data_IF_542396312636
#
_entry.id   IF_542396312636
#
_cell.length_a   1.000
_cell.length_b   1.000
_cell.length_c   1.000
_cell.angle_alpha   90.00
_cell.angle_beta   90.00
_cell.angle_gamma   90.00
#
_symmetry.space_group_name_H-M   'P 1'
#
loop_
_entity.id
_entity.type
_entity.pdbx_description
1 polymer ?
#
# COMPACT_ATOMS: atom_id res chain seq x y z
N UNK A 1 -29.31 -49.38 24.91
CA UNK A 1 -27.87 -48.97 25.15
C UNK A 1 -27.87 -48.11 23.33
N UNK A 2 -28.87 -47.32 23.21
CA UNK A 2 -28.81 -46.77 21.70
C UNK A 2 -28.84 -45.09 21.84
N UNK A 3 -28.74 -44.77 22.97
CA UNK A 3 -28.29 -42.92 22.95
C UNK A 3 -26.64 -42.79 23.30
N UNK A 4 -25.67 -43.63 23.45
CA UNK A 4 -23.83 -43.47 23.13
C UNK A 4 -23.45 -43.46 21.51
N UNK A 5 -24.31 -43.77 20.67
CA UNK A 5 -23.61 -43.67 19.11
C UNK A 5 -24.13 -42.49 18.64
N UNK A 6 -25.30 -41.86 19.19
CA UNK A 6 -25.58 -40.50 18.29
C UNK A 6 -24.87 -39.81 18.93
N UNK A 7 -25.07 -39.68 20.10
CA UNK A 7 -23.98 -38.41 20.60
C UNK A 7 -22.71 -38.29 19.86
N UNK A 8 -22.05 -39.61 20.26
CA UNK A 8 -20.87 -39.54 19.35
C UNK A 8 -20.37 -39.17 17.90
N UNK A 9 -21.49 -39.46 17.27
CA UNK A 9 -21.76 -39.18 15.53
C UNK A 9 -21.96 -37.44 15.45
N UNK A 10 -22.73 -36.80 16.57
CA UNK A 10 -23.42 -35.21 16.35
C UNK A 10 -21.64 -34.69 17.36
N UNK A 11 -20.56 -35.32 18.23
CA UNK A 11 -20.21 -34.53 18.63
C UNK A 11 -18.49 -34.55 17.41
N UNK A 12 -18.54 -35.35 16.95
CA UNK A 12 -17.81 -35.71 15.46
C UNK A 12 -17.77 -34.43 14.45
N UNK A 13 -19.41 -34.84 13.94
CA UNK A 13 -19.45 -33.31 13.17
C UNK A 13 -19.22 -32.05 13.54
N UNK A 14 -19.93 -31.92 15.28
CA UNK A 14 -19.47 -30.22 15.64
C UNK A 14 -17.53 -30.42 15.19
N UNK A 15 -16.86 -31.02 15.79
CA UNK A 15 -15.40 -31.21 16.03
C UNK A 15 -15.10 -30.71 13.97
N UNK A 16 -15.43 -31.83 13.17
CA UNK A 16 -15.30 -31.54 12.17
C UNK A 16 -15.70 -29.92 11.27
N UNK A 17 -16.51 -30.09 11.84
CA UNK A 17 -16.97 -28.13 11.19
C UNK A 17 -16.36 -27.12 11.57
N UNK A 18 -16.13 -27.46 13.34
CA UNK A 18 -15.01 -26.15 14.14
C UNK A 18 -14.08 -26.05 13.79
N UNK A 19 -13.33 -27.28 13.09
CA UNK A 19 -12.07 -27.30 12.54
C UNK A 19 -12.21 -26.73 10.75
N UNK A 20 -12.90 -27.03 9.97
CA UNK A 20 -13.27 -26.49 8.48
C UNK A 20 -13.45 -24.65 8.88
N UNK A 21 -14.34 -24.63 9.75
CA UNK A 21 -14.46 -23.02 10.06
C UNK A 21 -13.16 -22.66 10.65
N UNK A 22 -12.31 -22.95 11.53
CA UNK A 22 -10.85 -22.20 11.65
C UNK A 22 -10.04 -22.34 10.88
N UNK A 23 -10.16 -23.43 9.83
CA UNK A 23 -9.64 -23.58 8.58
C UNK A 23 -9.70 -22.17 7.35
N UNK A 24 -10.99 -22.34 7.58
CA UNK A 24 -11.39 -21.13 6.81
C UNK A 24 -11.28 -19.46 7.03
N UNK A 25 -10.79 -19.33 8.34
CA UNK A 25 -10.78 -18.27 8.75
C UNK A 25 -9.39 -17.67 8.95
N UNK A 26 -8.16 -18.70 9.76
CA UNK A 26 -6.88 -18.66 9.02
C UNK A 26 -6.27 -18.58 7.63
N UNK A 27 -7.24 -19.31 6.93
CA UNK A 27 -6.53 -19.37 5.15
C UNK A 27 -7.21 -17.43 4.32
N UNK A 28 -8.34 -17.11 5.40
CA UNK A 28 -8.75 -15.82 5.06
C UNK A 28 -7.73 -15.14 5.26
N UNK A 29 -7.01 -15.27 6.34
CA UNK A 29 -6.19 -13.89 6.72
C UNK A 29 -4.61 -13.71 6.06
N UNK A 30 -4.27 -14.68 4.97
CA UNK A 30 -3.06 -14.14 4.06
C UNK A 30 -3.72 -13.67 2.72
N UNK A 31 -4.96 -14.04 2.30
CA UNK A 31 -5.55 -12.85 1.32
C UNK A 31 -5.69 -11.55 1.54
N UNK A 32 -5.42 -10.49 2.41
CA UNK A 32 -5.36 -9.60 2.13
C UNK A 32 -3.68 -8.89 2.80
N UNK A 33 -2.91 -9.76 2.38
CA UNK A 33 -0.94 -9.86 2.41
C UNK A 33 -1.20 -9.35 0.75
N UNK A 34 -1.65 -8.81 0.31
CA UNK A 34 -1.34 -7.89 -1.08
C UNK A 34 -0.22 -6.97 -1.04
N UNK A 35 0.64 -6.87 -0.99
CA UNK A 35 1.08 -5.90 -0.80
C UNK A 35 0.87 -4.51 -1.70
N UNK A 36 -0.02 -3.79 -1.20
CA UNK A 36 -0.44 -2.70 -2.30
C UNK A 36 0.63 -1.69 -2.71
N UNK A 37 1.06 -1.27 -3.81
CA UNK A 37 1.92 -0.37 -4.43
C UNK A 37 0.95 0.96 -4.20
N UNK A 38 2.12 1.46 -3.29
CA UNK A 38 1.87 2.99 -3.55
C UNK A 38 2.66 3.85 -4.27
N UNK A 39 2.70 4.84 -5.41
CA UNK A 39 2.88 5.60 -6.53
C UNK A 39 3.39 6.56 -5.80
N UNK A 40 4.15 7.61 -5.00
CA UNK A 40 4.46 8.99 -4.80
C UNK A 40 5.22 9.76 -5.72
N UNK A 41 4.52 10.96 -5.99
CA UNK A 41 5.12 11.53 -7.01
C UNK A 41 4.92 13.00 -6.19
N UNK A 42 6.34 13.14 -6.13
CA UNK A 42 7.08 14.52 -5.52
C UNK A 42 6.90 15.45 -6.65
N UNK A 43 5.89 16.56 -6.17
CA UNK A 43 5.63 17.73 -7.09
C UNK A 43 7.02 18.62 -7.80
N UNK A 44 6.57 18.87 -8.75
CA UNK A 44 8.35 20.00 -9.54
C UNK A 44 9.25 18.96 -9.12
N UNK A 45 10.51 19.83 -9.23
CA UNK A 45 11.79 19.43 -9.52
C UNK A 45 13.10 19.69 -10.72
N UNK A 46 14.21 20.20 -9.93
CA UNK A 46 14.95 20.70 -11.08
C UNK A 46 14.60 21.93 -11.49
N UNK A 47 14.86 22.57 -12.89
CA UNK A 47 14.27 24.08 -13.04
C UNK A 47 12.95 24.31 -12.63
N UNK A 48 12.30 23.40 -13.01
CA UNK A 48 10.99 23.74 -11.86
C UNK A 48 10.82 23.94 -9.98
N UNK A 49 11.17 24.46 -9.89
CA UNK A 49 10.70 25.19 -8.62
C UNK A 49 9.86 25.10 -8.00
N UNK A 50 8.39 25.10 -8.50
CA UNK A 50 7.16 25.08 -8.23
C UNK A 50 7.20 26.83 -7.33
N UNK A 51 5.83 26.85 -6.57
CA UNK A 51 5.45 27.86 -5.86
C UNK A 51 4.91 29.13 -6.44
N UNK A 52 5.04 29.91 -5.45
CA UNK A 52 4.59 31.41 -5.92
C UNK A 52 6.16 32.41 -6.09
N UNK A 53 6.19 32.85 -6.91
CA UNK A 53 7.35 34.41 -6.59
C UNK A 53 7.50 34.58 -4.77
N UNK A 54 8.60 34.56 -5.25
CA UNK A 54 9.28 35.49 -3.81
C UNK A 54 9.01 34.50 -2.51
N UNK A 55 8.86 33.47 -2.17
CA UNK A 55 8.69 32.46 -1.17
C UNK A 55 10.50 32.13 -0.97
N UNK A 56 10.82 31.72 0.16
CA UNK A 56 12.44 31.55 0.42
C UNK A 56 12.45 30.17 0.21
N UNK A 57 11.99 29.07 0.28
CA UNK A 57 12.24 27.78 -0.24
C UNK A 57 11.02 27.73 -1.11
N UNK A 58 11.58 27.02 -1.97
CA UNK A 58 11.14 25.98 -3.35
C UNK A 58 9.82 24.45 -3.01
N UNK A 59 8.95 25.17 -3.42
CA UNK A 59 7.94 24.39 -3.55
C UNK A 59 8.35 22.61 -3.48
N UNK A 60 9.38 22.61 -4.61
CA UNK A 60 9.69 21.57 -4.75
C UNK A 60 11.08 20.51 -3.82
N UNK A 61 11.27 21.68 -2.60
CA UNK A 61 12.51 20.95 -1.86
C UNK A 61 11.04 20.56 -0.79
N UNK A 62 10.00 20.96 -0.27
CA UNK A 62 9.21 20.79 0.78
C UNK A 62 8.25 19.56 0.08
N UNK A 63 8.10 19.64 -1.07
CA UNK A 63 7.30 18.10 -1.70
C UNK A 63 8.24 17.22 -1.49
N UNK A 64 9.71 17.09 -1.69
CA UNK A 64 10.49 16.01 -1.79
C UNK A 64 10.75 15.99 -0.24
N UNK A 65 10.82 16.46 0.96
CA UNK A 65 11.02 16.11 1.91
C UNK A 65 9.72 15.83 2.72
N UNK A 66 8.24 16.08 2.23
CA UNK A 66 7.36 15.50 2.70
C UNK A 66 7.04 13.92 1.65
N UNK A 67 7.25 13.66 0.79
CA UNK A 67 7.07 12.49 0.17
C UNK A 67 8.19 11.84 0.56
N UNK A 68 9.37 12.11 1.10
CA UNK A 68 10.53 10.92 1.78
C UNK A 68 9.94 10.50 2.84
N UNK A 69 9.08 11.18 3.86
CA UNK A 69 8.63 10.87 5.16
C UNK A 69 7.47 10.39 4.81
N UNK A 70 6.69 10.73 3.84
CA UNK A 70 5.49 9.24 3.86
C UNK A 70 6.04 8.08 3.10
N UNK A 71 6.84 8.13 2.30
CA UNK A 71 7.53 7.20 1.68
C UNK A 71 7.76 5.77 3.07
N UNK A 72 8.56 6.69 3.77
CA UNK A 72 8.84 5.93 5.18
C UNK A 72 7.89 5.23 5.90
N UNK A 73 7.09 5.78 5.99
CA UNK A 73 5.94 5.35 6.80
C UNK A 73 4.98 4.26 6.57
N UNK A 74 4.86 4.73 4.57
CA UNK A 74 4.28 3.61 4.52
C UNK A 74 4.93 2.27 4.04
N UNK A 75 6.20 2.35 3.70
CA UNK A 75 7.10 1.31 4.12
C UNK A 75 7.25 0.65 5.57
N UNK A 76 7.49 1.01 6.66
CA UNK A 76 7.31 0.63 8.07
C UNK A 76 5.81 0.33 8.10
N UNK A 77 5.12 0.51 7.28
CA UNK A 77 3.28 -0.08 7.56
C UNK A 77 3.03 -1.33 6.33
N UNK A 78 4.03 -1.90 5.58
CA UNK A 78 4.50 -3.06 4.76
C UNK A 78 3.81 -2.62 3.55
N UNK A 79 4.11 -1.55 2.91
CA UNK A 79 3.31 -0.61 1.71
C UNK A 79 4.86 -0.86 0.83
N UNK A 80 4.69 -1.52 -0.60
CA UNK A 80 5.62 -1.67 -1.52
C UNK A 80 5.28 0.50 -2.28
N UNK A 81 6.45 0.87 -1.75
CA UNK A 81 6.29 2.74 -2.29
C UNK A 81 6.95 2.75 -3.19
N UNK A 82 6.78 3.10 -4.91
CA UNK A 82 7.67 3.82 -6.09
C UNK A 82 7.58 4.80 -5.83
N UNK A 83 8.88 6.40 -5.80
CA UNK A 83 8.43 7.36 -6.33
C UNK A 83 8.99 7.62 -7.49
N UNK A 84 8.64 8.75 -8.16
CA UNK A 84 8.83 9.57 -9.27
C UNK A 84 9.75 10.21 -9.54
N UNK A 85 10.32 11.02 -8.33
CA UNK A 85 11.42 11.31 -8.16
C UNK A 85 12.40 10.71 -6.63
N UNK A 86 13.31 10.79 -6.05
CA UNK A 86 14.20 10.64 -4.98
C UNK A 86 15.27 11.19 -4.81
N UNK A 87 15.29 12.62 -5.65
CA UNK A 87 16.68 13.69 -6.11
C UNK A 87 15.80 14.89 -6.50
N UNK A 88 16.66 15.98 -6.20
CA UNK A 88 15.99 17.40 -7.53
C UNK A 88 16.30 17.41 -8.57
N UNK A 89 15.51 16.63 -9.15
CA UNK A 89 15.68 16.48 -10.74
C UNK A 89 14.03 16.31 -11.38
N UNK A 90 14.04 17.17 -12.60
CA UNK A 90 12.74 17.62 -13.17
C UNK A 90 12.11 16.36 -13.62
N UNK A 91 10.84 15.88 -13.35
CA UNK A 91 10.34 14.99 -14.43
C UNK A 91 9.06 15.11 -15.07
N UNK A 92 9.02 15.23 -16.09
CA UNK A 92 7.77 15.42 -17.22
C UNK A 92 6.57 14.57 -16.25
N UNK A 93 5.32 15.77 -16.70
CA UNK A 93 3.82 15.31 -16.44
C UNK A 93 3.93 13.61 -17.01
N UNK A 94 4.06 13.92 -18.23
CA UNK A 94 3.63 12.41 -18.60
C UNK A 94 4.59 11.00 -18.29
N UNK A 95 5.67 11.41 -17.95
CA UNK A 95 6.90 10.28 -17.10
C UNK A 95 6.10 10.13 -15.86
N UNK A 96 5.65 10.88 -15.37
CA UNK A 96 4.94 10.47 -14.06
C UNK A 96 3.79 9.69 -14.14
N UNK A 97 2.76 9.82 -14.87
CA UNK A 97 1.67 8.99 -15.23
C UNK A 97 1.83 7.30 -15.78
N UNK A 98 3.17 7.90 -16.20
CA UNK A 98 3.62 6.30 -16.93
C UNK A 98 4.38 5.16 -15.88
N UNK A 99 5.01 6.22 -15.10
CA UNK A 99 5.65 5.33 -13.62
C UNK A 99 4.42 4.54 -13.50
N UNK A 100 3.36 5.16 -12.69
CA UNK A 100 2.04 4.95 -12.00
C UNK A 100 1.61 3.73 -12.44
N UNK A 101 1.50 3.97 -13.88
CA UNK A 101 0.54 3.04 -14.77
C UNK A 101 1.52 2.06 -14.96
N UNK A 102 2.79 1.62 -15.06
CA UNK A 102 3.53 0.50 -14.95
C UNK A 102 3.06 -0.32 -13.93
N UNK A 103 2.68 0.01 -13.04
CA UNK A 103 2.45 -1.05 -11.52
C UNK A 103 0.79 -1.12 -11.90
N UNK A 104 0.50 -2.50 -11.60
CA UNK A 104 -1.25 -2.36 -11.31
C UNK A 104 -1.56 -2.61 -10.33
N UNK A 105 -2.80 -1.97 -9.81
CA UNK A 105 -3.36 -1.93 -8.68
C UNK A 105 -2.49 -0.87 -7.79
N UNK A 106 -1.81 0.23 -8.26
CA UNK A 106 -0.90 0.96 -7.41
C UNK A 106 -2.10 2.05 -6.82
N UNK A 107 -1.85 2.64 -5.98
CA UNK A 107 -2.64 4.01 -5.86
C UNK A 107 -1.65 5.13 -6.04
N UNK A 108 -1.99 6.16 -6.72
CA UNK A 108 -0.81 7.25 -7.15
C UNK A 108 -1.39 8.44 -5.99
N UNK A 109 -0.61 8.79 -5.52
CA UNK A 109 -0.46 10.04 -4.93
C UNK A 109 0.38 11.27 -4.91
N UNK A 110 0.46 12.46 -5.45
CA UNK A 110 1.33 13.41 -5.76
C UNK A 110 1.31 15.11 -4.58
N UNK A 111 1.94 14.93 -4.61
CA UNK A 111 2.38 15.40 -3.01
C UNK A 111 2.79 17.19 -3.58
N UNK A 112 2.31 18.35 -2.90
CA UNK A 112 2.47 19.65 -3.47
C UNK A 112 2.19 20.51 -2.62
#
# INVERSE_FOLDING_TARGET
MTNSLRSLAFRCRFVVLAFAFLATTLLSSEAHAQSRTIVIDAGHGGFDRGGVPRQRVGEKNLTLDVARRLRRVLQESGYRVIMTRNSDVFVPLGERVAIANSYRNATFVSVH
#
